data_IF_181915845100
#
_entry.id   IF_181915845100
#
_cell.length_a   1.000
_cell.length_b   1.000
_cell.length_c   1.000
_cell.angle_alpha   90.00
_cell.angle_beta   90.00
_cell.angle_gamma   90.00
#
_symmetry.space_group_name_H-M   'P 1'
#
loop_
_entity.id
_entity.type
_entity.pdbx_description
1 polymer ?
#
# COMPACT_ATOMS: atom_id res chain seq x y z
N UNK A 1 -30.75 1.90 -8.28
CA UNK A 1 -30.36 0.55 -7.69
C UNK A 1 -28.78 0.57 -6.84
N UNK A 2 -29.14 0.57 -5.26
CA UNK A 2 -27.76 0.76 -4.41
C UNK A 2 -26.70 -0.76 -4.39
N UNK A 3 -27.19 -1.99 -5.12
CA UNK A 3 -26.34 -3.04 -4.96
C UNK A 3 -25.29 -2.78 -5.89
N UNK A 4 -25.95 -2.47 -7.36
CA UNK A 4 -24.93 -2.62 -8.80
C UNK A 4 -23.93 -1.20 -8.44
N UNK A 5 -24.12 -0.76 -7.49
CA UNK A 5 -23.06 0.67 -7.59
C UNK A 5 -22.27 0.02 -6.04
N UNK A 6 -22.67 -0.65 -5.56
CA UNK A 6 -22.23 -1.57 -4.41
C UNK A 6 -21.03 -2.70 -4.95
N UNK A 7 -21.38 -3.16 -5.67
CA UNK A 7 -20.70 -4.37 -6.88
C UNK A 7 -19.58 -3.37 -7.65
N UNK A 8 -20.19 -2.66 -8.10
CA UNK A 8 -19.29 -2.05 -8.95
C UNK A 8 -17.63 -1.00 -8.14
N UNK A 9 -17.96 -1.00 -6.69
CA UNK A 9 -16.82 -0.70 -5.98
C UNK A 9 -16.37 -1.74 -5.83
N UNK A 10 -17.28 -2.87 -4.78
CA UNK A 10 -16.47 -4.09 -4.27
C UNK A 10 -15.60 -4.99 -5.61
N UNK A 11 -16.34 -5.50 -6.32
CA UNK A 11 -15.77 -6.21 -6.92
C UNK A 11 -14.10 -6.28 -7.73
N UNK A 12 -13.81 -4.71 -8.02
CA UNK A 12 -12.25 -4.78 -8.69
C UNK A 12 -11.28 -4.43 -7.23
N UNK A 13 -11.92 -3.94 -6.17
CA UNK A 13 -11.44 -4.12 -4.95
C UNK A 13 -10.94 -5.43 -4.24
N UNK A 14 -11.59 -5.84 -4.16
CA UNK A 14 -11.86 -7.52 -3.54
C UNK A 14 -11.29 -8.48 -4.37
N UNK A 15 -11.82 -7.95 -5.59
CA UNK A 15 -10.92 -9.40 -6.83
C UNK A 15 -9.42 -9.03 -6.73
N UNK A 16 -9.05 -7.95 -7.06
CA UNK A 16 -7.58 -7.63 -6.63
C UNK A 16 -7.04 -8.56 -4.94
N UNK A 17 -7.68 -8.26 -3.95
CA UNK A 17 -7.26 -8.78 -2.72
C UNK A 17 -7.44 -10.32 -3.15
N UNK A 18 -8.08 -11.12 -3.44
CA UNK A 18 -8.86 -12.55 -3.74
C UNK A 18 -7.46 -13.01 -4.39
N UNK A 19 -7.10 -12.61 -5.48
CA UNK A 19 -6.10 -12.93 -6.26
C UNK A 19 -4.75 -12.79 -5.86
N UNK A 20 -4.67 -11.95 -4.91
CA UNK A 20 -3.52 -11.65 -3.99
C UNK A 20 -3.45 -12.80 -2.77
N UNK A 21 -4.31 -13.30 -2.77
CA UNK A 21 -4.37 -14.01 -1.09
C UNK A 21 -4.67 -15.92 -1.82
N UNK A 22 -5.09 -16.28 -2.64
CA UNK A 22 -5.31 -16.97 -3.66
C UNK A 22 -4.42 -17.74 -3.87
N UNK A 23 -3.65 -18.69 -3.64
CA UNK A 23 -2.79 -19.82 -4.57
C UNK A 23 -3.16 -20.08 -5.91
N UNK A 24 -4.47 -20.14 -5.85
CA UNK A 24 -5.23 -20.90 -7.70
C UNK A 24 -6.42 -20.15 -7.59
N UNK A 25 -6.61 -19.33 -9.17
CA UNK A 25 -7.70 -18.78 -8.99
C UNK A 25 -8.86 -19.26 -9.11
N UNK A 26 -9.60 -20.35 -8.42
CA UNK A 26 -10.50 -21.09 -7.64
C UNK A 26 -10.81 -20.66 -6.37
N UNK A 27 -9.56 -20.61 -5.61
CA UNK A 27 -9.58 -20.06 -4.65
C UNK A 27 -10.29 -18.69 -4.04
N UNK A 28 -9.67 -17.99 -4.97
CA UNK A 28 -9.69 -16.41 -5.57
C UNK A 28 -11.11 -16.15 -5.68
N UNK A 29 -11.90 -16.83 -5.81
CA UNK A 29 -13.47 -17.15 -6.45
C UNK A 29 -14.41 -17.12 -5.26
N UNK A 30 -13.79 -18.12 -4.50
CA UNK A 30 -14.43 -18.15 -3.02
C UNK A 30 -14.16 -17.73 -1.98
N UNK A 31 -13.19 -17.22 -2.26
CA UNK A 31 -12.21 -15.43 -1.43
C UNK A 31 -13.21 -14.46 -1.39
N UNK A 32 -13.44 -14.34 -2.92
CA UNK A 32 -14.67 -12.84 -3.16
C UNK A 32 -16.04 -13.15 -2.95
N UNK A 33 -16.27 -14.48 -3.15
CA UNK A 33 -17.88 -14.84 -3.11
C UNK A 33 -17.99 -14.87 -1.20
N UNK A 34 -17.10 -15.21 -0.59
CA UNK A 34 -17.42 -15.40 1.13
C UNK A 34 -17.14 -14.23 1.33
N UNK A 35 -16.32 -13.05 1.13
CA UNK A 35 -16.00 -11.46 0.86
C UNK A 35 -17.70 -10.59 0.53
N UNK A 36 -17.98 -11.03 -0.51
CA UNK A 36 -19.25 -10.36 -0.91
C UNK A 36 -20.70 -10.72 -0.37
N UNK A 37 -20.62 -12.09 0.27
CA UNK A 37 -21.69 -12.67 1.16
C UNK A 37 -22.03 -11.89 2.34
N UNK A 38 -20.86 -12.01 3.10
CA UNK A 38 -20.62 -11.34 4.59
C UNK A 38 -20.67 -9.83 4.38
N UNK A 39 -20.09 -9.54 3.41
CA UNK A 39 -20.28 -7.64 3.58
C UNK A 39 -22.11 -7.34 3.29
N UNK A 40 -22.59 -8.42 1.99
CA UNK A 40 -23.95 -8.16 2.06
C UNK A 40 -25.22 -8.52 3.16
N UNK A 41 -24.80 -9.56 4.03
CA UNK A 41 -25.36 -9.73 5.56
C UNK A 41 -25.37 -8.85 5.95
N UNK A 42 -24.86 -7.99 6.54
CA UNK A 42 -25.12 -6.58 7.52
C UNK A 42 -26.01 -5.50 7.22
N UNK A 43 -25.45 -5.15 5.88
CA UNK A 43 -26.89 -4.68 5.49
C UNK A 43 -28.28 -4.73 5.28
N UNK A 44 -28.56 -6.32 4.94
CA UNK A 44 -29.69 -6.78 4.68
C UNK A 44 -30.31 -7.12 6.32
N UNK A 45 -29.42 -7.50 7.38
CA UNK A 45 -29.22 -7.77 8.45
C UNK A 45 -30.09 -6.26 9.68
N UNK A 46 -29.42 -4.94 8.98
CA UNK A 46 -29.91 -3.82 9.03
C UNK A 46 -31.39 -3.38 8.70
N UNK A 47 -31.78 -4.15 7.38
CA UNK A 47 -32.87 -3.41 6.83
C UNK A 47 -33.99 -3.96 7.59
N UNK A 48 -33.57 -5.80 7.69
CA UNK A 48 -34.59 -6.66 8.48
C UNK A 48 -34.98 -5.85 10.20
N UNK A 49 -34.26 -5.07 10.87
CA UNK A 49 -34.25 -4.89 12.03
C UNK A 49 -34.96 -3.54 12.04
N UNK A 50 -35.06 -2.43 11.17
CA UNK A 50 -35.44 -1.51 10.69
C UNK A 50 -37.05 -1.92 9.51
N UNK A 51 -37.02 -2.88 9.36
CA UNK A 51 -38.60 -3.20 9.23
C UNK A 51 -39.52 -3.59 10.03
N UNK A 52 -39.02 -4.24 10.96
CA UNK A 52 -39.46 -4.91 12.44
C UNK A 52 -39.60 -3.93 12.56
N UNK A 53 -39.29 -2.82 13.31
CA UNK A 53 -38.98 -1.77 14.75
C UNK A 53 -40.14 -0.67 13.46
N UNK A 54 -39.90 -0.69 12.38
CA UNK A 54 -41.02 0.33 11.26
C UNK A 54 -42.17 -0.19 11.29
N UNK A 55 -42.69 -1.27 12.05
CA UNK A 55 -44.20 -1.96 12.02
C UNK A 55 -44.09 -2.88 10.67
N UNK A 56 -43.27 -3.49 10.41
CA UNK A 56 -43.22 -4.00 8.73
C UNK A 56 -43.30 -2.94 7.21
N UNK A 57 -42.78 -1.50 7.54
CA UNK A 57 -42.26 -0.69 6.71
C UNK A 57 -41.41 -1.16 6.05
N UNK A 58 -41.82 -1.45 4.28
CA UNK A 58 -40.87 -1.30 3.10
C UNK A 58 -39.90 -0.13 2.71
N UNK A 59 -40.19 0.82 3.53
CA UNK A 59 -39.91 2.03 2.77
C UNK A 59 -38.50 2.56 4.02
N UNK A 60 -39.15 2.28 5.10
CA UNK A 60 -37.80 2.06 6.47
C UNK A 60 -36.53 1.30 5.70
N UNK A 61 -37.03 0.03 5.76
CA UNK A 61 -35.81 -1.17 5.57
C UNK A 61 -35.04 -0.56 4.20
N UNK A 62 -35.80 0.01 2.97
CA UNK A 62 -35.63 0.14 1.81
C UNK A 62 -33.60 1.52 2.40
N UNK A 63 -34.34 2.04 3.09
CA UNK A 63 -33.56 3.32 3.29
C UNK A 63 -32.65 3.47 4.16
N UNK A 64 -32.21 2.30 5.20
CA UNK A 64 -32.06 1.71 6.14
C UNK A 64 -30.78 1.25 5.55
N UNK A 65 -31.26 0.38 4.08
CA UNK A 65 -30.20 -0.64 3.50
C UNK A 65 -29.43 -0.40 2.80
N UNK A 66 -30.00 1.49 2.31
CA UNK A 66 -29.32 2.13 0.73
C UNK A 66 -28.06 2.58 1.86
N UNK A 67 -28.45 3.23 3.13
CA UNK A 67 -27.34 3.83 3.64
C UNK A 67 -26.65 2.96 4.21
N UNK A 68 -26.70 1.58 4.73
CA UNK A 68 -25.55 0.77 5.49
C UNK A 68 -24.65 0.49 3.90
N UNK A 69 -25.49 0.03 3.16
CA UNK A 69 -24.52 -0.38 1.85
C UNK A 69 -22.94 1.17 1.49
N UNK A 70 -23.87 2.70 1.76
CA UNK A 70 -23.48 3.56 1.33
C UNK A 70 -22.28 4.14 1.98
N UNK A 71 -21.98 3.39 3.47
CA UNK A 71 -21.74 3.41 4.47
C UNK A 71 -20.38 2.15 4.31
N UNK A 72 -20.57 1.19 3.76
CA UNK A 72 -19.42 0.07 3.54
C UNK A 72 -18.85 0.40 2.72
N UNK A 73 -19.06 1.10 1.34
CA UNK A 73 -18.38 1.70 0.06
C UNK A 73 -17.43 2.80 0.79
N UNK A 74 -17.73 3.31 1.95
CA UNK A 74 -17.08 4.67 2.42
C UNK A 74 -16.11 4.20 2.75
N UNK A 75 -16.43 2.93 3.90
CA UNK A 75 -15.24 2.56 4.78
C UNK A 75 -14.58 1.29 3.78
N UNK A 76 -14.85 0.76 3.08
CA UNK A 76 -13.87 0.39 2.03
C UNK A 76 -13.06 1.14 1.47
N UNK A 77 -12.98 2.33 0.75
CA UNK A 77 -12.34 3.22 0.36
C UNK A 77 -11.33 3.89 1.37
N UNK A 78 -12.11 4.65 2.12
CA UNK A 78 -11.30 5.29 3.88
C UNK A 78 -10.51 3.64 4.06
N UNK A 79 -10.82 2.36 4.25
CA UNK A 79 -10.01 1.43 5.33
C UNK A 79 -8.42 1.35 4.13
N UNK A 80 -8.18 1.53 3.25
CA UNK A 80 -7.14 1.44 2.26
C UNK A 80 -5.74 2.24 2.29
N UNK A 81 -6.19 3.63 2.91
CA UNK A 81 -5.31 4.97 3.09
C UNK A 81 -4.84 4.66 4.44
N UNK A 82 -4.82 3.57 5.16
CA UNK A 82 -4.20 3.61 6.55
C UNK A 82 -2.74 3.67 6.14
N UNK A 83 -1.67 4.53 6.77
CA UNK A 83 -0.59 4.23 6.31
C UNK A 83 -0.06 3.18 7.89
N UNK A 84 0.29 2.33 7.15
CA UNK A 84 1.26 1.41 7.88
C UNK A 84 2.72 2.27 8.98
N UNK A 85 2.79 1.98 10.26
CA UNK A 85 3.50 2.45 10.80
C UNK A 85 5.33 1.49 11.43
N UNK A 86 5.82 2.39 10.97
CA UNK A 86 7.02 1.87 11.22
C UNK A 86 7.98 2.73 12.86
N UNK A 87 7.27 3.34 13.53
CA UNK A 87 7.85 4.08 14.72
C UNK A 87 7.13 5.49 14.53
N UNK A 88 8.41 6.23 13.69
CA UNK A 88 8.36 7.47 13.74
C UNK A 88 7.55 7.92 12.06
N UNK A 89 6.96 7.26 11.14
CA UNK A 89 7.09 7.38 10.12
C UNK A 89 5.86 6.37 9.61
N UNK A 90 4.99 6.68 8.87
CA UNK A 90 3.87 5.43 8.34
C UNK A 90 4.13 5.93 6.75
N UNK A 91 3.54 4.81 6.04
CA UNK A 91 3.07 5.44 4.61
C UNK A 91 2.69 4.14 4.35
N UNK A 92 1.56 4.22 3.09
CA UNK A 92 0.68 2.97 2.23
C UNK A 92 1.59 2.21 1.81
N UNK A 93 1.07 0.67 1.76
CA UNK A 93 2.11 -0.22 1.31
C UNK A 93 0.97 -0.15 -0.37
N UNK A 94 1.89 -0.18 -1.01
CA UNK A 94 1.77 -0.17 -2.39
C UNK A 94 0.96 -1.86 -2.77
N UNK A 95 -0.25 -1.85 -3.87
CA UNK A 95 -0.67 -2.69 -4.45
C UNK A 95 0.04 -3.77 -4.65
N UNK A 96 0.11 -5.33 -4.38
CA UNK A 96 0.66 -6.37 -4.35
C UNK A 96 2.30 -6.80 -3.73
N UNK A 97 2.27 -5.48 -2.63
CA UNK A 97 3.28 -5.33 -1.88
C UNK A 97 3.15 -6.23 -0.40
N UNK A 98 4.09 -6.93 0.21
CA UNK A 98 3.22 -6.97 1.52
C UNK A 98 4.96 -7.01 2.20
N UNK A 99 4.65 -5.89 3.44
CA UNK A 99 4.89 -5.98 4.52
C UNK A 99 5.83 -7.07 5.21
N UNK A 100 7.16 -6.79 5.48
CA UNK A 100 8.06 -8.26 5.83
C UNK A 100 8.51 -7.48 7.06
N UNK A 101 8.96 -8.51 8.05
CA UNK A 101 9.22 -7.78 9.65
C UNK A 101 10.77 -8.12 9.44
N UNK A 102 11.56 -6.66 9.35
CA UNK A 102 13.55 -6.81 9.00
C UNK A 102 14.00 -7.69 10.24
N UNK A 103 15.11 -8.17 9.37
CA UNK A 103 16.02 -8.69 10.78
C UNK A 103 17.08 -8.64 11.34
N UNK A 104 17.24 -6.65 10.96
CA UNK A 104 18.06 -5.86 11.19
C UNK A 104 17.33 -4.45 11.95
N UNK A 105 17.95 -4.10 12.87
CA UNK A 105 17.67 -2.99 14.07
C UNK A 105 17.43 -1.58 13.21
N UNK A 106 17.96 -1.75 12.05
CA UNK A 106 18.74 -0.49 10.94
C UNK A 106 17.34 -0.57 10.25
N UNK A 107 16.91 -1.22 9.63
CA UNK A 107 15.62 -1.93 9.09
C UNK A 107 14.28 -1.64 9.23
N UNK A 108 13.65 -0.33 9.41
CA UNK A 108 12.61 -0.36 10.54
C UNK A 108 11.12 -0.74 9.32
N UNK A 109 11.71 -0.41 7.99
CA UNK A 109 10.53 -1.50 6.95
C UNK A 109 10.86 -2.03 5.86
N UNK A 110 10.05 -3.20 5.36
CA UNK A 110 10.67 -3.61 4.30
C UNK A 110 9.71 -4.45 3.78
N UNK A 111 9.37 -4.22 2.39
CA UNK A 111 8.72 -4.76 1.50
C UNK A 111 8.85 -5.70 0.73
N UNK A 112 7.96 -6.52 -0.03
CA UNK A 112 8.09 -7.88 -0.64
C UNK A 112 7.11 -7.63 -1.91
N UNK A 113 7.80 -7.88 -3.19
CA UNK A 113 6.75 -7.77 -4.29
C UNK A 113 6.98 -9.26 -4.65
N UNK A 114 5.18 -9.80 -4.40
CA UNK A 114 5.60 -11.31 -4.48
C UNK A 114 4.23 -11.47 -5.70
N UNK A 115 5.23 -12.68 -6.46
CA UNK A 115 4.01 -12.98 -7.68
C UNK A 115 3.54 -14.04 -6.66
N UNK A 116 1.99 -14.11 -7.03
CA UNK A 116 1.43 -15.14 -5.85
C UNK A 116 1.20 -16.79 -6.88
N UNK A 117 1.65 -15.94 -8.30
CA UNK A 117 1.92 -17.82 -8.77
C UNK A 117 3.10 -18.36 -8.44
N UNK A 118 4.27 -17.82 -8.46
CA UNK A 118 6.23 -18.45 -8.40
C UNK A 118 6.20 -18.44 -7.10
N UNK A 119 5.68 -17.63 -5.83
CA UNK A 119 6.24 -17.41 -4.87
C UNK A 119 7.52 -17.12 -4.49
N UNK A 120 8.54 -16.45 -5.83
CA UNK A 120 9.61 -15.77 -5.41
C UNK A 120 9.04 -14.71 -5.87
N UNK A 121 10.16 -13.35 -4.73
CA UNK A 121 9.68 -12.28 -4.71
C UNK A 121 10.78 -11.63 -6.12
N UNK A 122 10.37 -10.81 -6.52
CA UNK A 122 10.76 -10.17 -7.77
C UNK A 122 11.49 -8.96 -7.43
N UNK A 123 11.19 -8.11 -6.14
CA UNK A 123 11.49 -6.60 -5.63
C UNK A 123 11.46 -6.81 -4.26
N UNK A 124 12.18 -5.82 -3.45
CA UNK A 124 12.56 -5.42 -2.27
C UNK A 124 12.19 -3.79 -2.27
N UNK A 125 11.21 -3.77 -1.21
CA UNK A 125 11.86 -2.12 -1.00
C UNK A 125 12.30 -2.13 0.32
N UNK A 126 13.05 -1.17 0.53
CA UNK A 126 13.99 -1.05 2.32
C UNK A 126 13.87 0.57 2.73
N UNK A 127 13.41 0.60 4.49
CA UNK A 127 13.80 1.52 4.37
C UNK A 127 14.56 1.97 5.99
N UNK A 128 15.84 1.96 5.46
CA UNK A 128 16.62 2.31 6.76
C UNK A 128 16.88 3.58 7.46
N UNK A 129 16.94 2.94 8.52
CA UNK A 129 16.74 4.61 9.89
C UNK A 129 18.42 4.37 10.52
N UNK A 130 19.37 5.22 10.19
CA UNK A 130 20.55 5.57 11.37
C UNK A 130 21.10 6.84 11.34
N UNK A 131 22.29 6.82 12.04
CA UNK A 131 23.13 8.07 11.91
C UNK A 131 23.56 8.18 10.69
N UNK A 132 23.93 9.77 9.86
CA UNK A 132 24.24 10.63 8.88
C UNK A 132 25.49 9.87 8.63
N UNK A 133 26.29 9.18 7.59
CA UNK A 133 27.72 9.21 7.45
C UNK A 133 27.84 10.29 6.74
N UNK A 134 27.21 10.74 5.56
CA UNK A 134 27.50 11.85 4.88
C UNK A 134 27.19 12.94 5.53
N UNK A 135 27.64 14.50 4.57
CA UNK A 135 27.09 15.71 5.20
C UNK A 135 25.97 15.86 4.62
N UNK A 136 25.47 15.74 3.68
CA UNK A 136 23.64 15.99 2.98
C UNK A 136 23.22 14.39 2.51
N UNK A 137 22.19 14.92 2.61
CA UNK A 137 21.05 13.64 1.99
C UNK A 137 21.32 13.78 0.39
N UNK A 138 21.91 14.88 -0.20
CA UNK A 138 22.21 14.76 -1.63
C UNK A 138 23.50 13.68 -2.18
N UNK A 139 24.63 14.04 -1.11
CA UNK A 139 25.72 13.22 -0.64
C UNK A 139 25.60 11.69 -1.08
N UNK A 140 24.72 11.28 0.51
CA UNK A 140 24.49 10.17 0.42
C UNK A 140 23.64 9.52 -0.84
N UNK A 141 22.68 10.28 -1.47
CA UNK A 141 22.07 10.13 -2.43
C UNK A 141 22.95 9.53 -3.88
N UNK A 142 24.22 10.28 -4.37
CA UNK A 142 25.05 10.39 -5.03
C UNK A 142 25.96 9.22 -4.99
N UNK A 143 26.16 8.69 -3.92
CA UNK A 143 27.26 7.75 -3.35
C UNK A 143 26.71 6.48 -3.91
N UNK A 144 25.35 6.17 -4.49
CA UNK A 144 24.75 5.10 -5.39
C UNK A 144 24.90 5.23 -6.58
N UNK A 145 25.54 6.49 -7.23
CA UNK A 145 25.40 7.04 -9.00
C UNK A 145 26.33 5.90 -9.57
N UNK A 146 25.92 5.63 -10.85
CA UNK A 146 26.22 4.39 -11.39
C UNK A 146 26.62 5.08 -12.99
N UNK A 147 26.68 4.42 -14.20
CA UNK A 147 26.84 4.88 -15.21
C UNK A 147 25.47 4.29 -15.98
N UNK A 148 24.50 5.43 -15.74
CA UNK A 148 23.36 5.81 -16.79
C UNK A 148 22.13 6.20 -15.32
N UNK A 149 23.01 6.46 -14.21
CA UNK A 149 22.08 7.22 -13.02
C UNK A 149 21.61 8.67 -13.65
N UNK A 150 20.14 9.30 -12.74
CA UNK A 150 20.05 10.23 -13.31
C UNK A 150 20.64 10.69 -12.02
N UNK A 151 20.51 12.63 -12.44
CA UNK A 151 21.02 13.11 -11.68
C UNK A 151 20.23 13.52 -10.33
N UNK A 152 20.67 13.44 -9.10
CA UNK A 152 19.79 13.41 -7.55
C UNK A 152 18.60 14.78 -8.00
N UNK A 153 17.56 14.63 -7.42
CA UNK A 153 16.53 15.29 -7.49
C UNK A 153 16.16 15.75 -6.12
N UNK A 154 15.34 17.15 -5.95
CA UNK A 154 14.81 17.36 -4.37
C UNK A 154 13.29 17.06 -4.22
N UNK A 155 13.18 16.78 -3.64
CA UNK A 155 11.80 16.24 -3.38
C UNK A 155 11.26 16.52 -1.65
N UNK A 156 10.26 16.82 -1.37
CA UNK A 156 9.44 17.00 -0.15
C UNK A 156 8.65 15.50 0.46
N UNK A 157 9.02 15.23 1.10
CA UNK A 157 8.75 14.27 1.94
C UNK A 157 7.68 14.54 3.20
N UNK A 158 6.44 14.74 2.83
CA UNK A 158 5.49 15.62 4.17
C UNK A 158 6.00 16.63 4.80
N UNK A 159 6.82 17.41 3.77
CA UNK A 159 7.00 18.62 4.05
C UNK A 159 8.60 18.95 4.24
N UNK A 160 9.52 17.92 4.74
CA UNK A 160 10.81 17.82 4.75
C UNK A 160 11.67 17.34 3.27
N UNK A 161 12.70 18.33 3.37
CA UNK A 161 13.72 18.00 2.15
C UNK A 161 14.28 17.10 1.88
N UNK A 162 14.21 16.04 0.81
CA UNK A 162 15.19 14.98 0.83
C UNK A 162 15.61 15.17 -0.58
N UNK A 163 16.41 14.20 -1.39
CA UNK A 163 16.65 13.90 -2.73
C UNK A 163 16.25 12.46 -3.03
N UNK A 164 16.13 11.99 -4.12
CA UNK A 164 15.70 10.80 -4.95
C UNK A 164 17.04 10.32 -6.08
N UNK A 165 17.35 9.59 -6.65
CA UNK A 165 17.85 9.31 -8.05
C UNK A 165 17.26 8.07 -7.91
N UNK A 166 17.20 7.73 -9.53
CA UNK A 166 17.14 6.67 -10.37
C UNK A 166 18.40 6.13 -10.65
N UNK A 167 18.78 4.97 -10.86
CA UNK A 167 20.06 3.86 -11.12
C UNK A 167 19.90 3.30 -12.63
N UNK A 168 20.68 2.76 -13.37
CA UNK A 168 20.78 1.86 -14.09
C UNK A 168 20.24 0.75 -13.84
N UNK A 169 20.50 0.10 -12.78
CA UNK A 169 20.31 -0.99 -11.89
C UNK A 169 19.40 -1.65 -12.62
N UNK A 170 19.35 -3.02 -12.68
CA UNK A 170 18.06 -3.89 -13.31
C UNK A 170 18.23 -5.60 -12.56
N UNK A 171 18.81 -5.43 -11.19
CA UNK A 171 19.09 -6.89 -10.52
C UNK A 171 18.90 -6.32 -9.38
N UNK A 172 19.73 -7.55 -8.24
CA UNK A 172 19.49 -7.43 -7.18
C UNK A 172 21.10 -6.69 -6.39
N UNK A 173 22.06 -6.38 -7.23
CA UNK A 173 23.30 -5.82 -6.74
C UNK A 173 23.54 -4.67 -6.29
N UNK A 174 22.33 -3.43 -7.08
CA UNK A 174 22.60 -2.34 -6.72
C UNK A 174 20.60 -1.81 -6.76
N UNK A 175 20.91 -0.92 -5.82
CA UNK A 175 19.30 -0.38 -5.63
C UNK A 175 19.01 0.50 -6.93
N UNK A 176 17.52 0.67 -7.49
CA UNK A 176 16.90 1.06 -8.69
C UNK A 176 17.20 2.27 -8.32
N UNK A 177 16.19 2.26 -7.12
CA UNK A 177 15.62 3.82 -6.66
C UNK A 177 16.40 4.05 -5.14
N UNK A 178 16.38 4.75 -4.95
CA UNK A 178 17.15 5.58 -4.22
C UNK A 178 16.67 6.86 -3.62
N UNK A 179 15.99 7.24 -2.33
CA UNK A 179 16.21 8.53 -1.45
C UNK A 179 16.11 8.56 -0.11
N UNK A 180 16.70 9.67 -0.26
CA UNK A 180 17.57 10.15 1.62
C UNK A 180 16.96 11.04 1.98
N UNK A 181 16.35 11.41 3.34
CA UNK A 181 15.38 12.47 3.68
C UNK A 181 16.65 12.35 5.10
N UNK A 182 16.73 13.45 5.47
CA UNK A 182 17.76 13.96 6.97
C UNK A 182 16.59 14.91 7.77
N UNK A 183 16.72 14.02 9.02
CA UNK A 183 15.49 14.59 10.06
C UNK A 183 15.79 14.31 11.84
N UNK A 184 15.22 15.31 12.52
CA UNK A 184 16.04 15.04 13.62
C UNK A 184 17.33 14.40 13.96
N UNK A 185 18.11 14.42 13.17
CA UNK A 185 19.73 13.98 13.27
C UNK A 185 19.83 12.50 12.86
N UNK A 186 18.64 12.10 12.23
CA UNK A 186 18.77 10.83 11.74
C UNK A 186 18.67 10.34 10.06
N UNK A 187 19.29 9.82 9.39
CA UNK A 187 18.62 9.70 8.04
C UNK A 187 17.96 8.34 7.96
N UNK A 188 16.48 8.85 6.90
CA UNK A 188 15.53 7.75 6.65
C UNK A 188 16.02 7.68 5.31
N UNK A 189 17.00 6.77 4.64
CA UNK A 189 17.52 5.76 3.52
C UNK A 189 16.39 4.83 2.67
N UNK A 190 15.56 5.23 1.99
CA UNK A 190 14.86 4.11 1.41
C UNK A 190 15.27 3.75 -0.24
N UNK A 191 15.39 2.68 -0.05
CA UNK A 191 15.80 1.68 -1.33
C UNK A 191 14.60 0.94 -1.73
N UNK A 192 15.15 0.83 -3.20
CA UNK A 192 14.38 -0.31 -4.18
C UNK A 192 15.13 -1.29 -4.92
N UNK A 193 15.11 -2.47 -5.14
CA UNK A 193 16.00 -3.10 -6.08
C UNK A 193 14.47 -4.44 -6.70
N UNK A 194 15.35 -5.00 -7.86
CA UNK A 194 14.44 -6.05 -8.39
C UNK A 194 14.76 -6.18 -9.90
N UNK A 195 13.97 -7.23 -10.40
CA UNK A 195 13.76 -7.43 -11.63
C UNK A 195 12.95 -6.88 -12.72
N UNK A 196 12.10 -6.09 -11.88
CA UNK A 196 10.83 -5.72 -12.24
C UNK A 196 10.43 -4.14 -12.63
N UNK A 197 11.35 -3.32 -13.32
CA UNK A 197 11.58 -1.92 -12.70
C UNK A 197 10.67 -1.02 -13.19
N UNK A 198 9.68 -1.43 -14.13
CA UNK A 198 8.67 0.04 -13.96
C UNK A 198 7.05 -0.39 -12.79
N UNK A 199 7.33 -1.53 -12.00
CA UNK A 199 6.60 -1.46 -10.94
C UNK A 199 7.50 -1.14 -9.98
N UNK A 200 8.69 -1.37 -9.73
CA UNK A 200 9.79 -0.79 -8.64
C UNK A 200 9.17 0.71 -8.35
N UNK A 201 9.49 1.65 -9.54
CA UNK A 201 9.49 2.99 -9.63
C UNK A 201 7.97 3.45 -9.16
N UNK A 202 7.14 2.43 -9.81
CA UNK A 202 5.73 2.95 -9.16
C UNK A 202 5.53 3.03 -7.59
N UNK A 203 5.88 1.46 -7.29
CA UNK A 203 5.79 1.62 -5.65
C UNK A 203 6.56 2.45 -4.90
N UNK A 204 7.59 2.56 -5.08
CA UNK A 204 8.62 3.91 -5.02
C UNK A 204 7.79 4.85 -4.75
N UNK A 205 7.51 5.53 -5.88
CA UNK A 205 6.76 6.53 -5.69
C UNK A 205 5.63 6.80 -5.05
N UNK A 206 4.54 6.19 -4.78
CA UNK A 206 3.50 6.20 -3.72
C UNK A 206 4.00 6.09 -2.65
N UNK A 207 5.49 5.22 -2.15
CA UNK A 207 5.86 5.69 -0.41
C UNK A 207 5.91 6.67 -0.21
N UNK A 208 6.84 7.13 -1.27
CA UNK A 208 7.48 8.59 -1.26
C UNK A 208 5.78 9.96 -0.65
N UNK A 209 4.99 9.56 -1.53
CA UNK A 209 4.13 10.28 -1.99
C UNK A 209 2.91 10.30 -0.39
N UNK A 210 2.80 9.10 0.30
CA UNK A 210 2.09 8.57 1.48
C UNK A 210 2.79 8.53 2.27
N UNK A 211 3.71 8.53 2.35
CA UNK A 211 4.42 9.43 3.67
C UNK A 211 4.24 10.37 4.39
N UNK A 212 4.45 10.11 5.93
CA UNK A 212 3.73 10.58 7.11
C UNK A 212 5.08 10.55 7.96
N UNK A 213 4.91 11.65 8.67
CA UNK A 213 5.76 11.95 9.87
C UNK A 213 5.11 11.40 11.02
N UNK A 214 5.57 11.44 12.24
CA UNK A 214 4.89 11.35 13.44
C UNK A 214 5.95 12.31 14.71
#
# INVERSE_FOLDING_TARGET
MPVAGWLAVELPIGWSEAMRRASTPADAVGFEFGRLLGSAVIPLTVAWIAYRIGRRSTRAASTCFTLALALQCVLVLVGRERPTNFGEFGFEVPAGWVCVRPKSDVCKAMLLSTDAAQNSSHSVLMVDVGKPRMATARELVQHFEDSGSTPPKAIHVDGIEGFVMETSSVDWSHPRCVAAVFRDGQVYLLTAAGKDTPEITSAFGQVLKTWKWR
#
